data_IF_191496820352
#
_entry.id   IF_191496820352
#
_cell.length_a   1.000
_cell.length_b   1.000
_cell.length_c   1.000
_cell.angle_alpha   90.00
_cell.angle_beta   90.00
_cell.angle_gamma   90.00
#
_symmetry.space_group_name_H-M   'P 1'
#
loop_
_entity.id
_entity.type
_entity.pdbx_description
1 polymer ?
#
# COMPACT_ATOMS: atom_id res chain seq x y z
N UNK A 1 61.20 -56.57 -41.05
CA UNK A 1 60.51 -57.01 -40.75
C UNK A 1 58.99 -57.18 -39.95
N UNK A 2 57.94 -55.78 -40.36
CA UNK A 2 57.04 -55.04 -39.81
C UNK A 2 55.91 -55.90 -40.31
N UNK A 3 55.03 -56.53 -39.17
CA UNK A 3 53.59 -57.16 -39.49
C UNK A 3 53.26 -56.48 -38.09
N UNK A 4 52.31 -55.78 -38.76
CA UNK A 4 51.08 -55.06 -37.75
C UNK A 4 50.67 -55.64 -36.58
N UNK A 5 50.51 -54.92 -35.76
CA UNK A 5 49.59 -55.22 -34.12
C UNK A 5 48.54 -54.37 -34.70
N UNK A 6 48.01 -55.51 -35.46
CA UNK A 6 46.41 -54.84 -35.99
C UNK A 6 45.03 -56.00 -35.17
N UNK A 7 45.76 -56.84 -34.66
CA UNK A 7 45.15 -58.04 -33.97
C UNK A 7 44.06 -57.38 -33.04
N UNK A 8 44.90 -56.76 -32.22
CA UNK A 8 44.21 -56.40 -30.78
C UNK A 8 42.42 -55.63 -30.72
N UNK A 9 42.76 -54.67 -32.09
CA UNK A 9 41.42 -53.73 -31.76
C UNK A 9 40.23 -54.53 -32.51
N UNK A 10 40.43 -55.29 -32.89
CA UNK A 10 39.26 -56.26 -34.05
C UNK A 10 38.25 -57.00 -32.76
N UNK A 11 39.19 -57.53 -31.79
CA UNK A 11 38.25 -58.22 -30.76
C UNK A 11 37.18 -57.58 -29.53
N UNK A 12 38.33 -56.21 -29.29
CA UNK A 12 37.67 -55.28 -28.41
C UNK A 12 36.22 -54.67 -29.13
N UNK A 13 36.12 -54.72 -30.37
CA UNK A 13 34.82 -54.03 -30.95
C UNK A 13 33.52 -55.20 -30.66
N UNK A 14 34.16 -56.38 -31.07
CA UNK A 14 33.23 -57.80 -30.86
C UNK A 14 32.36 -57.62 -29.54
N UNK A 15 33.25 -57.60 -28.35
CA UNK A 15 32.32 -57.62 -27.11
C UNK A 15 31.57 -56.54 -26.73
N UNK A 16 31.55 -55.42 -27.10
CA UNK A 16 30.38 -54.41 -27.37
C UNK A 16 29.09 -54.48 -27.61
N UNK A 17 28.84 -55.02 -28.50
CA UNK A 17 27.27 -56.01 -28.76
C UNK A 17 26.80 -56.75 -28.54
N UNK A 18 27.18 -57.31 -26.93
CA UNK A 18 26.33 -58.35 -26.33
C UNK A 18 25.29 -57.41 -25.53
N UNK A 19 25.07 -56.73 -25.65
CA UNK A 19 23.87 -55.98 -24.27
C UNK A 19 23.04 -55.13 -25.01
N UNK A 20 22.53 -55.33 -26.06
CA UNK A 20 21.13 -55.03 -27.04
C UNK A 20 20.53 -56.17 -27.01
N UNK A 21 19.95 -57.10 -26.61
CA UNK A 21 18.87 -57.89 -27.20
C UNK A 21 17.89 -57.12 -27.37
N UNK A 22 17.23 -57.08 -28.48
CA UNK A 22 16.23 -56.60 -29.20
C UNK A 22 14.97 -57.41 -28.85
N UNK A 23 15.40 -58.75 -29.22
CA UNK A 23 14.65 -60.09 -28.75
C UNK A 23 13.82 -59.98 -27.82
N UNK A 24 13.26 -59.71 -27.22
CA UNK A 24 11.85 -60.35 -26.20
C UNK A 24 10.68 -59.28 -25.85
N UNK A 25 9.66 -60.15 -25.69
CA UNK A 25 8.37 -59.48 -25.69
C UNK A 25 8.67 -58.65 -24.32
N UNK A 26 8.59 -57.45 -25.07
CA UNK A 26 8.79 -56.25 -23.80
C UNK A 26 7.11 -55.83 -23.40
N UNK A 27 6.68 -55.69 -22.39
CA UNK A 27 5.45 -55.21 -21.52
C UNK A 27 5.17 -54.14 -22.79
N UNK A 28 4.05 -54.04 -23.15
CA UNK A 28 3.49 -52.90 -23.87
C UNK A 28 3.35 -51.47 -22.95
N UNK A 29 3.87 -50.62 -23.60
CA UNK A 29 3.47 -49.09 -23.17
C UNK A 29 2.15 -48.45 -23.57
N UNK A 30 1.55 -49.64 -23.66
CA UNK A 30 -0.85 -48.81 -23.99
C UNK A 30 -0.75 -48.68 -22.52
N UNK A 31 -1.45 -47.75 -22.72
CA UNK A 31 -2.23 -46.62 -21.12
C UNK A 31 -2.88 -47.87 -20.60
N UNK A 32 -2.27 -48.05 -19.45
CA UNK A 32 -3.04 -49.03 -18.53
C UNK A 32 -4.68 -48.53 -18.27
N UNK A 33 -5.94 -49.89 -18.04
CA UNK A 33 -6.98 -49.27 -17.76
C UNK A 33 -7.04 -48.36 -16.40
N UNK A 34 -6.46 -48.36 -15.46
CA UNK A 34 -6.54 -47.21 -14.38
C UNK A 34 -6.23 -46.34 -14.26
N UNK A 35 -4.88 -45.89 -15.37
CA UNK A 35 -4.41 -44.59 -15.65
C UNK A 35 -6.07 -43.56 -16.78
N UNK A 36 -7.09 -44.17 -16.40
CA UNK A 36 -7.94 -43.42 -17.33
C UNK A 36 -8.64 -42.36 -15.30
N UNK A 37 -7.77 -41.76 -15.11
CA UNK A 37 -8.22 -41.22 -14.23
C UNK A 37 -9.21 -40.06 -14.33
N UNK A 38 -10.05 -40.24 -13.75
CA UNK A 38 -11.59 -38.64 -14.29
C UNK A 38 -10.81 -37.86 -13.58
N UNK A 39 -10.74 -36.34 -14.47
CA UNK A 39 -10.47 -35.22 -13.79
C UNK A 39 -10.20 -35.59 -12.27
N UNK A 40 -9.55 -34.98 -11.57
CA UNK A 40 -9.77 -34.41 -10.27
C UNK A 40 -10.14 -33.51 -10.31
N UNK A 41 -11.29 -33.42 -9.55
CA UNK A 41 -11.97 -32.34 -9.04
C UNK A 41 -11.54 -31.48 -8.27
N UNK A 42 -10.64 -30.08 -8.57
CA UNK A 42 -10.18 -28.97 -7.90
C UNK A 42 -11.61 -28.65 -6.82
N UNK A 43 -11.21 -29.00 -5.69
CA UNK A 43 -11.94 -28.49 -4.45
C UNK A 43 -12.49 -26.44 -4.96
N UNK A 44 -13.14 -26.31 -5.52
CA UNK A 44 -13.86 -24.70 -5.92
C UNK A 44 -13.07 -24.10 -4.69
N UNK A 45 -11.90 -23.11 -4.80
CA UNK A 45 -11.44 -22.19 -3.28
C UNK A 45 -12.70 -21.32 -3.38
N UNK A 46 -13.10 -21.49 -2.23
CA UNK A 46 -13.98 -20.42 -1.36
C UNK A 46 -13.35 -19.07 -1.95
N UNK A 47 -14.39 -17.71 -2.71
CA UNK A 47 -13.91 -16.64 -3.04
C UNK A 47 -13.78 -16.10 -1.94
N UNK A 48 -11.93 -15.58 -1.92
CA UNK A 48 -11.66 -14.58 -0.98
C UNK A 48 -12.57 -13.26 -1.18
N UNK A 49 -13.52 -13.14 0.03
CA UNK A 49 -13.84 -11.72 -0.25
C UNK A 49 -13.25 -11.19 0.34
N UNK A 50 -13.12 -9.84 -0.16
CA UNK A 50 -11.91 -8.82 1.26
C UNK A 50 -12.66 -8.10 1.92
N UNK A 51 -12.02 -8.25 3.05
CA UNK A 51 -12.35 -7.80 4.55
C UNK A 51 -13.09 -6.66 4.00
N UNK A 52 -14.58 -5.99 4.41
CA UNK A 52 -14.78 -5.07 5.02
C UNK A 52 -15.51 -4.30 6.06
N UNK A 53 -15.41 -3.19 6.24
CA UNK A 53 -15.76 -2.77 7.38
C UNK A 53 -17.14 -3.15 7.66
N UNK A 54 -18.15 -3.57 8.68
CA UNK A 54 -19.28 -3.58 8.98
C UNK A 54 -19.89 -2.51 8.86
N UNK A 55 -21.36 -2.11 8.44
CA UNK A 55 -21.83 -1.10 8.02
C UNK A 55 -22.14 0.05 8.69
N UNK A 56 -22.23 -0.30 10.04
CA UNK A 56 -22.07 0.84 11.04
C UNK A 56 -20.50 1.27 11.38
N UNK A 57 -19.91 0.75 11.35
CA UNK A 57 -18.63 1.48 11.57
C UNK A 57 -18.14 1.91 10.10
N UNK A 58 -18.53 1.74 9.01
CA UNK A 58 -18.63 2.47 7.78
C UNK A 58 -19.14 3.67 7.86
N UNK A 59 -20.17 3.62 8.84
CA UNK A 59 -21.06 4.93 8.46
C UNK A 59 -20.27 6.04 9.44
N UNK A 60 -19.51 5.84 10.34
CA UNK A 60 -18.86 6.60 11.79
C UNK A 60 -17.49 7.09 10.66
N UNK A 61 -16.70 6.37 9.85
CA UNK A 61 -15.57 6.66 9.20
C UNK A 61 -16.40 7.67 7.93
N UNK A 62 -17.24 7.63 7.58
CA UNK A 62 -17.93 8.78 6.34
C UNK A 62 -18.11 9.87 7.20
N UNK A 63 -18.69 9.60 8.46
CA UNK A 63 -18.81 10.91 9.09
C UNK A 63 -17.62 11.63 9.78
N UNK A 64 -16.30 10.73 9.72
CA UNK A 64 -15.68 11.62 10.46
C UNK A 64 -14.55 11.94 9.08
N UNK A 65 -14.66 11.58 7.64
CA UNK A 65 -14.48 11.71 6.87
C UNK A 65 -15.32 13.09 6.04
N UNK A 66 -16.19 13.10 6.42
CA UNK A 66 -17.22 14.66 5.94
C UNK A 66 -16.66 15.60 6.81
N UNK A 67 -16.53 15.49 7.99
CA UNK A 67 -16.35 16.16 8.98
C UNK A 67 -14.87 16.96 8.80
N UNK A 68 -13.62 16.02 8.47
CA UNK A 68 -12.37 16.42 7.58
C UNK A 68 -12.94 17.61 6.41
N UNK A 69 -13.44 16.99 5.69
CA UNK A 69 -13.60 17.73 4.12
C UNK A 69 -14.33 18.78 4.58
N UNK A 70 -15.09 19.62 5.47
CA UNK A 70 -15.95 20.79 5.69
C UNK A 70 -14.68 21.42 6.65
N UNK A 71 -13.99 21.12 7.21
CA UNK A 71 -12.66 21.36 7.70
C UNK A 71 -11.77 22.06 6.77
N UNK A 72 -11.51 21.08 5.95
CA UNK A 72 -10.61 21.43 5.15
C UNK A 72 -10.96 22.47 3.65
N UNK A 73 -12.19 22.37 3.49
CA UNK A 73 -12.87 23.16 2.65
C UNK A 73 -12.48 24.44 3.36
N UNK A 74 -12.85 24.81 4.40
CA UNK A 74 -12.97 26.29 4.93
C UNK A 74 -11.37 26.69 5.24
N UNK A 75 -10.28 25.95 5.31
CA UNK A 75 -8.84 25.66 5.18
C UNK A 75 -8.64 26.38 3.98
N UNK A 76 -9.33 26.04 2.92
CA UNK A 76 -8.93 26.56 1.38
C UNK A 76 -9.45 27.49 1.43
N UNK A 77 -11.12 28.09 1.61
CA UNK A 77 -11.01 29.15 1.75
C UNK A 77 -10.61 30.34 2.10
N UNK A 78 -10.21 30.36 3.31
CA UNK A 78 -9.05 31.26 3.74
C UNK A 78 -7.95 31.40 3.44
N UNK A 79 -7.44 30.61 2.73
CA UNK A 79 -5.31 30.12 3.08
C UNK A 79 -5.37 30.96 1.96
N UNK A 80 -5.89 31.58 0.28
CA UNK A 80 -5.14 32.73 -0.46
C UNK A 80 -5.28 33.99 0.47
N UNK A 81 -5.93 34.32 1.00
CA UNK A 81 -5.99 35.63 1.89
C UNK A 81 -4.75 35.92 2.83
N UNK A 82 -4.41 34.85 3.75
CA UNK A 82 -3.78 34.63 4.66
C UNK A 82 -2.21 34.69 3.68
N UNK A 83 -1.99 33.94 2.69
CA UNK A 83 -0.94 34.16 1.67
C UNK A 83 -0.60 35.61 1.17
N UNK A 84 -1.72 36.21 1.05
CA UNK A 84 -1.57 37.49 0.54
C UNK A 84 -0.97 38.41 1.72
N UNK A 85 -1.34 38.34 2.98
CA UNK A 85 -1.22 39.10 3.97
C UNK A 85 0.33 38.62 4.84
N UNK A 86 0.68 37.10 4.36
CA UNK A 86 1.90 36.98 4.84
C UNK A 86 2.71 37.40 4.02
N UNK A 87 2.66 37.35 2.28
CA UNK A 87 3.62 38.18 1.21
C UNK A 87 3.39 39.70 1.67
N UNK A 88 3.01 40.76 2.26
CA UNK A 88 2.74 41.96 2.43
C UNK A 88 3.69 42.49 4.01
N UNK A 89 3.53 40.92 4.71
CA UNK A 89 4.28 41.60 6.13
C UNK A 89 5.67 40.79 5.70
N UNK A 90 6.18 40.53 4.93
CA UNK A 90 7.25 39.77 4.63
C UNK A 90 8.61 41.01 4.69
N UNK A 91 9.36 40.69 5.71
CA UNK A 91 10.78 42.26 5.48
C UNK A 91 9.86 43.45 6.89
N UNK A 92 8.69 43.29 6.98
CA UNK A 92 8.40 43.77 7.90
C UNK A 92 8.88 43.68 9.34
N UNK A 93 9.21 45.09 9.95
CA UNK A 93 9.58 45.08 11.49
C UNK A 93 8.67 44.61 12.71
N UNK A 94 8.94 43.36 13.36
CA UNK A 94 8.05 42.70 14.50
C UNK A 94 6.94 44.21 15.15
N UNK A 95 5.60 43.79 15.22
CA UNK A 95 5.06 44.61 15.83
C UNK A 95 4.51 45.87 14.60
N UNK A 96 4.43 45.88 13.83
CA UNK A 96 4.08 46.45 12.51
C UNK A 96 2.57 45.94 12.43
N UNK A 97 1.78 46.95 11.95
CA UNK A 97 0.31 46.27 11.29
C UNK A 97 0.57 45.27 10.94
N UNK A 98 0.89 45.54 9.57
CA UNK A 98 1.39 44.19 8.67
C UNK A 98 2.19 43.39 8.95
N UNK A 99 2.80 43.23 10.22
CA UNK A 99 3.25 41.83 10.96
C UNK A 99 2.25 41.02 12.15
N UNK A 100 1.24 42.02 12.62
CA UNK A 100 0.53 42.16 13.88
C UNK A 100 -0.87 41.16 12.83
N UNK A 101 -1.27 41.70 11.89
CA UNK A 101 -2.18 41.47 10.67
C UNK A 101 -2.22 39.67 10.63
N UNK A 102 -0.91 39.97 9.85
CA UNK A 102 -0.52 38.51 9.07
C UNK A 102 -0.60 37.44 10.06
N UNK A 103 -0.09 37.61 11.59
CA UNK A 103 0.24 36.57 12.32
C UNK A 103 -1.13 36.16 12.64
N UNK A 104 -2.18 36.80 13.13
CA UNK A 104 -3.14 36.86 13.62
C UNK A 104 -4.38 36.20 12.42
N UNK A 105 -4.15 36.21 11.37
CA UNK A 105 -4.98 35.94 10.23
C UNK A 105 -4.37 34.49 9.99
N UNK A 106 -3.11 34.34 9.95
CA UNK A 106 -2.47 32.73 10.18
C UNK A 106 -3.08 32.01 11.61
N UNK A 107 -3.32 32.58 12.71
CA UNK A 107 -4.13 31.83 14.00
C UNK A 107 -5.09 31.21 13.40
N UNK A 108 -6.19 32.82 12.80
CA UNK A 108 -7.48 32.12 12.19
C UNK A 108 -7.08 30.88 11.44
N UNK A 109 -6.45 31.11 10.31
CA UNK A 109 -6.10 29.74 9.32
C UNK A 109 -5.60 28.49 10.60
N UNK A 110 -5.02 28.43 11.09
CA UNK A 110 -4.76 27.59 11.98
C UNK A 110 -5.75 26.50 12.99
N UNK A 111 -6.49 27.45 13.52
CA UNK A 111 -8.12 27.28 13.81
C UNK A 111 -9.00 26.45 13.17
N UNK A 112 -8.98 26.78 11.41
CA UNK A 112 -9.89 26.56 10.60
C UNK A 112 -9.22 24.62 10.25
N UNK A 113 -8.16 24.35 10.89
CA UNK A 113 -7.86 22.75 10.62
C UNK A 113 -8.31 22.26 12.28
N UNK A 114 -8.36 22.81 13.29
CA UNK A 114 -8.97 21.90 14.50
C UNK A 114 -10.03 20.69 14.39
N UNK A 115 -10.89 20.99 13.40
CA UNK A 115 -11.60 19.73 13.61
C UNK A 115 -10.75 18.90 12.54
N UNK A 116 -10.06 18.75 12.07
CA UNK A 116 -9.23 17.78 10.99
C UNK A 116 -8.22 17.05 11.87
N UNK A 117 -7.88 17.81 12.86
CA UNK A 117 -6.69 17.31 13.86
C UNK A 117 -7.62 16.26 15.15
N UNK A 118 -9.16 17.09 15.14
CA UNK A 118 -9.30 16.29 15.98
C UNK A 118 -10.16 14.80 15.40
N UNK A 119 -10.64 14.84 14.61
CA UNK A 119 -10.82 13.62 13.55
C UNK A 119 -9.98 13.06 13.62
N UNK A 120 -8.11 12.76 13.18
CA UNK A 120 -7.15 11.90 13.37
C UNK A 120 -7.28 11.42 14.63
N UNK A 121 -7.40 12.20 15.36
CA UNK A 121 -7.58 11.57 16.73
C UNK A 121 -8.90 10.60 17.14
N UNK A 122 -9.96 11.14 16.49
CA UNK A 122 -11.12 9.76 16.89
C UNK A 122 -10.88 8.76 15.89
N UNK A 123 -10.15 8.85 14.39
CA UNK A 123 -9.58 7.73 13.93
C UNK A 123 -8.68 6.95 15.46
N UNK A 124 -7.59 7.05 15.42
CA UNK A 124 -6.88 7.11 16.41
C UNK A 124 -7.48 6.04 17.53
N UNK A 125 -8.55 6.17 17.78
CA UNK A 125 -9.19 6.11 18.95
C UNK A 125 -10.29 4.93 18.57
N UNK A 126 -10.76 5.35 17.48
CA UNK A 126 -11.46 3.98 16.22
C UNK A 126 -10.51 3.03 16.41
N UNK A 127 -9.29 2.85 15.79
CA UNK A 127 -8.63 1.89 15.83
C UNK A 127 -8.18 1.12 16.76
N UNK A 128 -7.52 2.14 17.37
CA UNK A 128 -7.67 1.32 18.96
C UNK A 128 -8.43 0.70 20.11
N UNK A 129 -9.86 0.97 19.43
CA UNK A 129 -11.03 0.44 20.02
C UNK A 129 -11.08 -1.24 19.34
N UNK A 130 -11.69 -0.93 18.09
CA UNK A 130 -12.08 -2.02 16.78
C UNK A 130 -10.90 -3.23 16.76
N UNK A 131 -9.46 -2.69 17.14
CA UNK A 131 -8.62 -3.42 17.27
C UNK A 131 -8.32 -4.57 18.30
N UNK A 132 -8.80 -3.82 19.34
CA UNK A 132 -9.10 -5.03 20.61
C UNK A 132 -10.19 -5.86 20.51
N UNK A 133 -10.91 -6.10 19.66
CA UNK A 133 -12.18 -6.79 19.18
C UNK A 133 -11.74 -7.97 17.93
N UNK A 134 -11.49 -6.97 16.62
CA UNK A 134 -10.93 -7.54 15.73
C UNK A 134 -9.45 -6.84 15.00
N UNK A 135 -8.58 -7.67 15.03
CA UNK A 135 -7.28 -6.89 14.31
C UNK A 135 -7.48 -6.80 13.05
N UNK A 136 -7.98 -7.39 12.62
CA UNK A 136 -8.58 -7.50 10.84
C UNK A 136 -8.99 -6.08 10.62
N UNK A 137 -10.10 -5.38 11.27
CA UNK A 137 -9.97 -4.73 10.98
C UNK A 137 -9.00 -2.99 10.47
N UNK A 138 -7.89 -3.28 11.66
CA UNK A 138 -7.21 -1.79 11.72
C UNK A 138 -6.32 -1.49 10.25
N UNK A 139 -6.25 -2.22 9.64
CA UNK A 139 -5.53 -2.06 8.40
C UNK A 139 -6.59 -1.33 7.13
N UNK A 140 -7.78 -1.58 7.70
CA UNK A 140 -8.79 -0.96 7.15
C UNK A 140 -9.05 0.10 7.64
N UNK A 141 -9.06 0.32 8.71
CA UNK A 141 -9.11 1.66 9.07
C UNK A 141 -8.02 2.74 9.31
N UNK A 142 -6.88 1.91 9.42
CA UNK A 142 -5.67 2.55 9.21
C UNK A 142 -5.80 3.65 7.74
N UNK A 143 -5.92 2.38 6.79
CA UNK A 143 -6.07 2.81 5.27
C UNK A 143 -7.44 3.88 5.10
N UNK A 144 -8.11 4.33 5.94
CA UNK A 144 -9.54 5.28 5.60
C UNK A 144 -8.78 6.41 6.48
N UNK A 145 -8.03 6.67 7.31
CA UNK A 145 -7.26 7.63 8.14
C UNK A 145 -6.11 8.78 6.95
N UNK A 146 -5.84 7.52 6.72
CA UNK A 146 -4.49 7.99 6.27
C UNK A 146 -4.64 8.94 5.18
N UNK A 147 -5.43 9.17 4.46
CA UNK A 147 -5.79 10.49 3.43
C UNK A 147 -5.65 11.78 4.03
N UNK A 148 -6.63 11.68 5.13
CA UNK A 148 -6.76 12.89 6.52
C UNK A 148 -5.58 13.29 7.06
N UNK A 149 -4.59 12.48 7.34
CA UNK A 149 -3.08 12.31 8.04
C UNK A 149 -2.55 12.92 7.30
N UNK A 150 -2.09 12.45 5.80
CA UNK A 150 -1.06 13.24 5.02
C UNK A 150 -2.06 14.96 4.50
N UNK A 151 -3.37 15.35 4.23
CA UNK A 151 -3.58 16.57 4.45
C UNK A 151 -3.30 17.35 5.51
N UNK A 152 -3.91 17.01 6.87
CA UNK A 152 -3.06 17.91 7.52
C UNK A 152 -1.79 18.08 7.64
N UNK A 153 -0.88 17.12 7.07
CA UNK A 153 0.93 17.36 7.02
C UNK A 153 0.92 18.59 6.07
N UNK A 154 0.50 18.32 5.11
CA UNK A 154 0.32 19.40 3.72
C UNK A 154 -0.16 20.61 4.20
N UNK A 155 -1.24 20.78 5.82
CA UNK A 155 -1.52 21.86 5.91
C UNK A 155 -0.89 22.95 6.65
N UNK A 156 -0.44 21.77 7.58
CA UNK A 156 1.01 22.30 8.45
C UNK A 156 2.12 22.61 7.64
N UNK A 157 2.68 21.91 7.21
CA UNK A 157 3.62 22.45 5.93
C UNK A 157 3.55 23.98 5.29
N UNK A 158 2.61 24.00 5.17
CA UNK A 158 1.74 25.52 4.48
C UNK A 158 2.08 26.72 5.65
N UNK A 159 1.19 25.96 6.93
CA UNK A 159 1.42 27.49 8.02
C UNK A 159 2.88 27.53 7.81
N UNK A 160 3.79 26.34 8.83
CA UNK A 160 4.98 26.66 8.79
C UNK A 160 5.70 27.69 8.10
N UNK A 161 5.62 27.39 5.89
CA UNK A 161 6.08 28.44 5.43
C UNK A 161 5.93 29.66 5.74
N UNK A 162 4.10 29.89 5.88
CA UNK A 162 3.58 31.08 6.01
C UNK A 162 4.27 32.14 7.02
N UNK A 163 4.58 31.09 8.42
CA UNK A 163 5.01 31.62 9.18
C UNK A 163 6.81 32.31 9.23
N UNK A 164 7.52 31.61 8.51
CA UNK A 164 8.56 31.66 8.16
C UNK A 164 8.81 33.10 6.69
N UNK A 165 7.57 33.39 6.58
CA UNK A 165 7.54 34.12 5.71
C UNK A 165 7.37 35.13 6.17
N UNK A 166 6.28 35.59 7.60
CA UNK A 166 6.47 36.23 8.04
C UNK A 166 7.39 37.29 9.05
N UNK A 167 8.44 36.30 9.49
CA UNK A 167 9.32 35.92 9.97
C UNK A 167 9.70 35.53 11.62
N UNK A 168 9.01 34.23 11.82
CA UNK A 168 9.79 33.39 12.90
C UNK A 168 10.39 32.34 12.50
#
# INVERSE_FOLDING_TARGET
MSINKLAPAFLVALLLNACSTTEGQFPSLERRPYESNAPVSVPETASDVAPELPQQLQAKVDSLIRRHAAAQDDFQRKLPTVQALASRAAGSAPGTESWVNAHLQLSRLDQSRADSIAVVREFDSLIAEQGKADSTLVPLLSKAQQPVSEMIAEQNAEIDRLSRLIGE
#
